data_IF_889985934220
#
_entry.id   IF_889985934220
#
_cell.length_a   1.000
_cell.length_b   1.000
_cell.length_c   1.000
_cell.angle_alpha   90.00
_cell.angle_beta   90.00
_cell.angle_gamma   90.00
#
_symmetry.space_group_name_H-M   'P 1'
#
loop_
_entity.id
_entity.type
_entity.pdbx_description
1 polymer ?
#
# COMPACT_ATOMS: atom_id res chain seq x y z
N UNK A 1 1.97 4.06 -22.62
CA UNK A 1 1.81 3.79 -20.76
C UNK A 1 2.21 5.68 -20.47
N UNK A 2 1.48 5.72 -19.46
CA UNK A 2 1.68 7.17 -18.77
C UNK A 2 2.96 7.27 -17.65
N UNK A 3 3.87 7.45 -18.72
CA UNK A 3 5.15 7.50 -17.85
C UNK A 3 5.35 8.45 -16.78
N UNK A 4 4.76 9.33 -16.79
CA UNK A 4 4.43 10.35 -15.62
C UNK A 4 3.89 10.08 -14.16
N UNK A 5 2.86 8.72 -14.64
CA UNK A 5 1.85 7.49 -13.38
C UNK A 5 3.49 6.98 -12.73
N UNK A 6 4.08 6.20 -13.89
CA UNK A 6 4.89 5.85 -13.37
C UNK A 6 6.24 6.26 -12.12
N UNK A 7 6.34 7.47 -13.28
CA UNK A 7 7.60 8.61 -12.56
C UNK A 7 7.14 9.02 -10.76
N UNK A 8 5.83 9.21 -10.90
CA UNK A 8 4.76 9.14 -9.33
C UNK A 8 5.18 8.56 -8.41
N UNK A 9 4.80 7.43 -8.77
CA UNK A 9 4.34 6.07 -7.99
C UNK A 9 6.00 5.66 -7.53
N UNK A 10 7.26 5.98 -8.12
CA UNK A 10 8.59 5.68 -7.59
C UNK A 10 8.67 6.56 -6.87
N UNK A 11 8.45 7.51 -7.30
CA UNK A 11 8.88 8.73 -5.75
C UNK A 11 8.05 9.14 -4.81
N UNK A 12 6.88 8.45 -5.08
CA UNK A 12 5.54 8.61 -3.77
C UNK A 12 6.23 7.07 -2.93
N UNK A 13 6.80 6.38 -2.97
CA UNK A 13 7.26 5.27 -2.72
C UNK A 13 8.80 4.99 -2.42
N UNK A 14 9.31 6.23 -2.77
CA UNK A 14 10.38 6.36 -2.24
C UNK A 14 10.83 7.87 -1.23
N UNK A 15 9.75 8.45 -1.25
CA UNK A 15 9.69 10.08 -1.03
C UNK A 15 10.78 10.18 0.02
N UNK A 16 10.32 9.12 1.47
CA UNK A 16 10.96 9.12 2.52
C UNK A 16 12.11 7.98 2.86
N UNK A 17 12.69 7.19 1.61
CA UNK A 17 13.81 6.79 2.08
C UNK A 17 14.83 7.55 2.46
N UNK A 18 15.11 8.80 2.44
CA UNK A 18 15.86 9.28 3.00
C UNK A 18 15.80 9.16 4.55
N UNK A 19 14.69 8.80 5.49
CA UNK A 19 14.73 8.31 7.05
C UNK A 19 15.54 7.35 7.15
N UNK A 20 15.69 6.20 6.07
CA UNK A 20 16.71 5.27 5.68
C UNK A 20 18.28 5.65 5.83
N UNK A 21 18.37 6.47 4.90
CA UNK A 21 19.70 6.53 4.68
C UNK A 21 20.43 7.80 6.17
N UNK A 22 19.81 8.41 6.13
CA UNK A 22 19.64 9.64 7.23
C UNK A 22 20.72 9.30 8.48
N UNK A 23 19.40 7.80 9.14
CA UNK A 23 19.49 7.02 10.01
C UNK A 23 21.32 6.39 9.71
N UNK A 24 21.05 5.46 8.38
CA UNK A 24 22.45 4.88 8.38
C UNK A 24 24.03 5.71 7.80
N UNK A 25 23.41 6.99 8.00
CA UNK A 25 24.90 7.87 7.58
C UNK A 25 25.41 8.09 6.57
N UNK A 26 24.61 8.27 5.53
CA UNK A 26 24.33 7.57 4.20
C UNK A 26 24.93 9.21 3.38
N UNK A 27 25.65 9.66 2.45
CA UNK A 27 25.23 10.85 1.46
C UNK A 27 24.48 11.03 1.56
N UNK A 28 24.08 12.92 1.35
CA UNK A 28 23.38 13.58 0.60
C UNK A 28 23.27 14.89 -0.24
N UNK A 29 22.83 15.41 -1.01
CA UNK A 29 23.01 16.63 -1.61
C UNK A 29 22.85 17.63 -0.93
N UNK A 30 23.99 18.41 -0.33
CA UNK A 30 24.03 19.12 0.57
C UNK A 30 23.69 20.72 -0.27
N UNK A 31 24.31 20.86 -1.78
CA UNK A 31 24.00 21.70 -2.32
C UNK A 31 22.38 22.24 -2.86
N UNK A 32 21.61 21.24 -2.43
CA UNK A 32 20.08 21.55 -2.81
C UNK A 32 19.30 22.02 -1.34
N UNK A 33 19.90 22.16 -0.41
CA UNK A 33 19.52 22.78 1.07
C UNK A 33 18.74 23.85 0.77
N UNK A 34 18.72 24.66 -0.01
CA UNK A 34 18.03 25.71 -0.21
C UNK A 34 17.18 25.43 -1.41
N UNK A 35 16.84 24.33 -1.86
CA UNK A 35 15.57 24.55 -2.64
C UNK A 35 15.02 23.68 -1.72
N UNK A 36 15.60 22.30 -1.30
CA UNK A 36 14.79 21.29 -0.73
C UNK A 36 13.52 21.81 0.94
N UNK A 37 14.71 22.09 1.58
CA UNK A 37 13.99 22.30 3.26
C UNK A 37 13.58 23.35 3.11
N UNK A 38 12.22 23.20 3.97
CA UNK A 38 11.61 24.53 4.54
C UNK A 38 12.60 24.81 5.46
N UNK A 39 12.41 26.23 5.78
CA UNK A 39 12.82 27.18 7.06
C UNK A 39 11.29 27.52 7.80
N UNK A 40 11.65 27.00 9.49
CA UNK A 40 10.64 27.49 10.03
C UNK A 40 11.51 27.75 11.61
N UNK A 41 11.78 29.35 11.72
CA UNK A 41 12.02 30.16 12.53
C UNK A 41 13.64 30.54 12.72
N UNK A 42 14.11 30.45 11.30
CA UNK A 42 15.51 30.87 10.92
C UNK A 42 16.39 29.37 11.17
N UNK A 43 15.44 28.23 11.47
CA UNK A 43 16.20 26.18 11.23
C UNK A 43 16.04 25.86 10.16
N UNK A 44 16.49 25.18 9.57
CA UNK A 44 15.99 23.90 8.28
C UNK A 44 15.67 22.61 9.10
N UNK A 45 15.15 22.05 8.66
CA UNK A 45 14.42 20.37 8.80
C UNK A 45 13.77 19.51 8.05
N UNK A 46 13.62 18.84 7.98
CA UNK A 46 13.16 17.75 6.84
C UNK A 46 14.66 17.00 6.13
N UNK A 47 15.86 17.31 6.73
CA UNK A 47 16.90 16.94 6.39
C UNK A 47 17.08 15.34 5.35
N UNK A 48 16.49 14.96 5.45
CA UNK A 48 16.07 13.20 5.15
C UNK A 48 15.71 13.34 3.25
N UNK A 49 14.87 14.60 2.85
CA UNK A 49 14.31 14.55 1.81
C UNK A 49 16.37 14.82 1.09
N UNK A 50 17.34 16.06 1.22
CA UNK A 50 18.35 15.87 0.68
C UNK A 50 19.22 14.06 0.27
N UNK A 51 18.67 13.13 1.37
CA UNK A 51 19.29 11.52 1.65
C UNK A 51 18.25 10.95 0.18
N UNK A 52 17.03 11.23 0.57
CA UNK A 52 16.17 10.94 -0.77
C UNK A 52 16.64 11.26 -2.10
N UNK A 53 17.20 12.65 -2.50
CA UNK A 53 17.64 13.30 -3.40
C UNK A 53 19.07 12.01 -4.17
N UNK A 54 19.76 11.95 -2.76
CA UNK A 54 21.15 11.56 -3.32
C UNK A 54 20.73 9.52 -3.61
N UNK A 55 20.11 9.06 -2.74
CA UNK A 55 19.95 7.59 -3.12
C UNK A 55 18.92 7.51 -4.38
N UNK A 56 18.18 8.65 -5.12
CA UNK A 56 17.49 8.57 -6.21
C UNK A 56 18.68 8.84 -6.91
N UNK A 57 19.61 9.66 -7.05
CA UNK A 57 20.49 10.19 -7.89
C UNK A 57 21.70 9.37 -8.34
N UNK A 58 22.31 8.47 -6.89
CA UNK A 58 23.70 7.75 -7.21
C UNK A 58 22.91 6.42 -6.62
N UNK A 59 22.46 5.92 -6.07
CA UNK A 59 22.19 4.59 -5.55
C UNK A 59 21.03 3.46 -6.18
N UNK A 60 19.77 4.78 -6.95
CA UNK A 60 18.77 3.77 -7.73
C UNK A 60 19.36 3.17 -8.95
N UNK A 61 18.96 1.92 -8.99
CA UNK A 61 18.79 1.79 -10.35
C UNK A 61 17.75 1.43 -11.39
N UNK A 62 17.42 2.14 -12.00
CA UNK A 62 16.19 2.44 -12.77
C UNK A 62 16.04 1.40 -14.10
N UNK A 63 15.04 1.27 -14.68
CA UNK A 63 14.63 0.61 -15.65
C UNK A 63 15.08 1.63 -16.93
N UNK A 64 15.42 1.37 -18.36
CA UNK A 64 16.04 2.49 -18.83
C UNK A 64 15.24 3.41 -19.77
N UNK A 65 13.60 3.23 -19.53
CA UNK A 65 12.60 4.19 -19.91
C UNK A 65 12.19 5.35 -18.31
N UNK A 66 13.03 5.13 -17.54
CA UNK A 66 12.77 5.67 -16.40
C UNK A 66 14.66 6.59 -16.12
N UNK A 67 15.36 6.31 -17.20
CA UNK A 67 16.46 6.91 -16.26
C UNK A 67 16.97 8.23 -17.19
N UNK A 68 15.96 8.36 -17.99
CA UNK A 68 16.15 10.15 -18.54
C UNK A 68 15.41 11.16 -17.74
N UNK A 69 14.32 10.57 -16.32
CA UNK A 69 13.11 10.90 -16.09
C UNK A 69 14.49 10.98 -14.23
N UNK A 70 15.51 10.37 -14.40
CA UNK A 70 16.40 10.19 -12.90
C UNK A 70 16.20 11.41 -11.72
N UNK A 71 16.63 12.71 -12.27
CA UNK A 71 16.76 14.33 -11.66
C UNK A 71 15.38 14.60 -11.36
N UNK A 72 14.26 14.03 -12.45
CA UNK A 72 12.64 14.62 -12.21
C UNK A 72 11.96 13.68 -10.95
N UNK A 73 12.71 12.37 -10.96
CA UNK A 73 12.19 11.33 -10.24
C UNK A 73 12.87 11.71 -8.76
N UNK A 74 14.07 11.90 -8.53
CA UNK A 74 14.78 12.19 -7.32
C UNK A 74 14.46 13.54 -6.72
N UNK A 75 13.86 14.76 -7.56
CA UNK A 75 13.34 16.10 -7.22
C UNK A 75 11.89 15.49 -7.06
N UNK A 76 10.94 14.84 -7.05
CA UNK A 76 9.57 15.00 -6.87
C UNK A 76 10.03 13.47 -5.42
N UNK A 77 10.20 12.88 -5.91
CA UNK A 77 10.76 11.91 -4.48
C UNK A 77 10.53 13.31 -3.10
N UNK A 78 11.78 14.10 -3.48
CA UNK A 78 12.29 14.51 -2.30
C UNK A 78 12.02 16.39 -1.59
N UNK A 79 11.16 16.78 -2.92
CA UNK A 79 10.75 18.16 -2.91
C UNK A 79 9.50 18.30 -2.05
N UNK A 80 8.53 17.06 -1.57
CA UNK A 80 7.10 17.36 -1.07
C UNK A 80 7.14 17.86 0.54
N UNK A 81 8.05 18.46 1.46
CA UNK A 81 7.93 19.44 2.11
C UNK A 81 7.92 20.91 1.39
N UNK A 82 7.95 21.20 0.01
CA UNK A 82 7.86 22.70 -0.26
C UNK A 82 7.91 22.49 -1.77
N UNK A 83 6.94 21.39 -2.23
CA UNK A 83 6.29 21.23 -3.72
C UNK A 83 5.74 22.46 -4.33
N UNK A 84 6.35 22.93 -6.00
CA UNK A 84 5.44 23.38 -6.40
C UNK A 84 3.93 23.04 -6.85
N UNK A 85 3.04 24.20 -6.48
CA UNK A 85 1.82 24.50 -6.18
C UNK A 85 1.60 24.05 -7.76
N UNK A 86 2.17 24.43 -9.05
CA UNK A 86 1.70 23.95 -10.37
C UNK A 86 2.23 22.65 -11.08
N UNK A 87 3.09 22.05 -10.27
CA UNK A 87 3.28 20.77 -10.56
C UNK A 87 2.33 19.67 -9.71
N UNK A 88 1.76 18.64 -10.81
CA UNK A 88 0.66 17.68 -10.28
C UNK A 88 0.88 16.57 -9.35
N UNK A 89 2.48 16.39 -9.69
CA UNK A 89 2.82 15.35 -8.99
C UNK A 89 3.30 15.55 -7.75
N UNK A 90 4.29 16.57 -8.09
CA UNK A 90 4.95 17.34 -6.87
C UNK A 90 3.54 17.37 -5.34
N UNK A 91 2.58 18.12 -5.93
CA UNK A 91 1.21 18.10 -4.87
C UNK A 91 0.47 17.02 -4.83
N UNK A 92 0.50 16.08 -5.87
CA UNK A 92 -0.10 14.91 -4.90
C UNK A 92 0.98 13.70 -4.41
N UNK A 93 1.92 13.94 -4.13
CA UNK A 93 3.01 13.73 -3.26
C UNK A 93 2.52 14.24 -2.05
N UNK A 94 3.01 15.67 -1.86
CA UNK A 94 3.09 16.25 -0.34
C UNK A 94 1.25 15.61 -0.03
N UNK A 95 0.21 15.78 -0.54
CA UNK A 95 -0.97 15.29 -0.16
C UNK A 95 -1.13 14.02 0.54
N UNK A 96 -0.50 12.73 -0.59
CA UNK A 96 -0.59 11.92 0.02
C UNK A 96 0.21 11.25 1.44
N UNK A 97 1.31 12.00 1.40
CA UNK A 97 2.05 12.17 2.81
C UNK A 97 1.65 11.88 3.99
N UNK A 98 0.96 14.04 3.86
CA UNK A 98 0.24 13.95 4.93
C UNK A 98 -0.96 12.88 5.42
N UNK A 99 -1.55 12.76 3.84
CA UNK A 99 -3.14 11.80 4.85
C UNK A 99 -2.39 11.32 4.54
N UNK A 100 -1.14 10.08 4.46
CA UNK A 100 -0.92 8.59 4.85
C UNK A 100 -0.83 8.25 6.57
N UNK A 101 0.15 9.52 7.18
CA UNK A 101 0.07 9.78 8.05
C UNK A 101 -0.87 9.99 9.41
N UNK A 102 -2.32 10.21 8.67
CA UNK A 102 -3.11 10.84 9.51
C UNK A 102 -2.82 12.12 9.74
N UNK A 103 -4.14 13.31 9.49
CA UNK A 103 -3.77 14.87 9.64
C UNK A 103 -3.81 15.24 10.67
N UNK A 104 -4.12 14.36 12.08
CA UNK A 104 -3.97 15.28 13.08
C UNK A 104 -2.30 14.76 13.89
N UNK A 105 -1.65 14.59 13.48
CA UNK A 105 0.03 14.44 13.42
C UNK A 105 0.48 15.49 12.77
N UNK A 106 0.03 16.43 13.83
CA UNK A 106 1.20 17.68 13.72
C UNK A 106 2.85 17.15 13.96
N UNK A 107 3.59 16.47 13.18
CA UNK A 107 5.19 16.21 12.86
C UNK A 107 5.69 17.50 13.38
N UNK A 108 6.43 18.33 14.31
CA UNK A 108 7.60 19.00 14.18
C UNK A 108 8.33 17.67 13.66
N UNK A 109 8.72 17.61 12.86
CA UNK A 109 10.24 16.95 12.92
C UNK A 109 11.32 17.29 13.46
N UNK A 110 12.47 16.50 14.00
CA UNK A 110 13.37 17.28 15.05
C UNK A 110 14.42 17.74 13.82
N UNK A 111 15.01 18.99 14.65
CA UNK A 111 16.43 19.02 13.45
C UNK A 111 17.56 18.26 13.78
N UNK A 112 18.15 18.55 13.02
CA UNK A 112 19.93 17.08 12.81
C UNK A 112 20.32 17.58 14.20
N UNK A 113 20.21 18.62 15.26
CA UNK A 113 20.96 18.58 16.19
C UNK A 113 20.19 17.80 17.71
N UNK A 114 19.11 17.51 17.59
CA UNK A 114 17.99 16.24 17.99
C UNK A 114 18.55 14.93 18.29
N UNK A 115 18.96 14.43 19.84
CA UNK A 115 19.35 13.52 20.07
C UNK A 115 17.91 12.43 20.50
N UNK A 116 17.97 11.14 19.65
CA UNK A 116 16.66 10.24 20.52
C UNK A 116 16.21 9.26 18.81
N UNK A 117 16.32 10.12 17.86
CA UNK A 117 15.47 9.92 16.60
C UNK A 117 16.38 8.48 15.98
N UNK A 118 17.67 8.23 15.97
CA UNK A 118 18.26 7.11 15.41
C UNK A 118 17.83 5.46 16.75
N UNK A 119 18.15 6.04 17.66
CA UNK A 119 17.69 4.98 18.91
C UNK A 119 16.35 4.53 18.87
N UNK A 120 15.61 4.83 18.23
CA UNK A 120 13.72 4.64 18.45
C UNK A 120 13.60 3.61 17.53
N UNK A 121 12.82 2.56 17.78
CA UNK A 121 12.10 1.37 17.11
C UNK A 121 10.76 1.16 17.18
N UNK A 122 10.49 0.54 16.37
CA UNK A 122 9.03 0.49 15.78
C UNK A 122 8.61 -0.07 16.80
N UNK A 123 7.09 0.26 17.34
CA UNK A 123 6.52 -0.72 18.63
C UNK A 123 5.57 -0.90 17.99
N UNK A 124 5.71 -1.84 18.90
CA UNK A 124 4.40 -3.34 17.90
C UNK A 124 2.55 -2.58 18.51
N UNK A 125 1.96 -2.52 16.97
CA UNK A 125 0.87 -1.79 17.37
C UNK A 125 -0.63 -3.33 18.36
N UNK A 126 -0.26 -4.50 18.22
CA UNK A 126 -0.65 -4.92 19.70
C UNK A 126 -0.27 -4.48 20.99
N UNK A 127 0.30 -3.80 21.05
CA UNK A 127 0.43 -3.57 22.84
C UNK A 127 -0.25 -2.57 22.91
N UNK A 128 -0.82 -1.59 21.82
CA UNK A 128 -1.67 -0.83 22.24
C UNK A 128 -3.31 -1.41 22.34
N UNK A 129 -3.23 -2.54 22.29
CA UNK A 129 -4.93 -3.67 22.49
C UNK A 129 -5.04 -3.64 23.66
N UNK A 130 -5.69 -2.97 24.40
CA UNK A 130 -5.84 -3.12 26.06
C UNK A 130 -7.21 -4.10 25.81
N UNK A 131 -6.84 -5.18 27.08
CA UNK A 131 -7.22 -6.45 27.07
C UNK A 131 -7.54 -6.82 28.73
N UNK A 132 -8.63 -6.33 29.61
CA UNK A 132 -8.29 -6.93 31.14
C UNK A 132 -7.80 -6.71 31.74
N UNK A 133 -6.53 -6.68 32.20
CA UNK A 133 -5.83 -5.84 33.12
C UNK A 133 -4.93 -4.67 32.07
N UNK A 134 -4.21 -5.51 30.79
CA UNK A 134 -3.44 -4.21 30.32
C UNK A 134 -3.77 -3.25 29.45
N UNK A 135 -3.13 -2.06 30.28
CA UNK A 135 -3.31 -0.71 30.13
C UNK A 135 -2.26 -0.09 29.43
N UNK A 136 -2.75 0.63 28.16
CA UNK A 136 -1.34 1.04 27.35
C UNK A 136 -0.79 2.14 28.01
N UNK A 137 0.11 2.46 27.95
CA UNK A 137 1.34 3.55 28.28
C UNK A 137 2.32 3.91 27.36
N UNK A 138 2.32 4.96 26.71
CA UNK A 138 3.10 5.21 25.53
C UNK A 138 4.65 5.12 26.58
N UNK A 139 5.49 4.99 25.86
CA UNK A 139 5.50 4.50 24.53
C UNK A 139 5.53 3.16 23.88
N UNK A 140 4.94 2.12 25.23
CA UNK A 140 4.82 0.47 24.84
C UNK A 140 5.95 -0.15 25.35
N UNK A 141 6.02 -1.24 25.65
CA UNK A 141 7.03 -1.94 26.32
C UNK A 141 6.79 -3.17 25.55
N UNK A 142 6.66 -3.25 23.71
CA UNK A 142 7.00 -4.39 23.07
C UNK A 142 7.34 -3.56 21.65
N UNK A 143 8.03 -4.05 21.24
CA UNK A 143 9.01 -3.43 20.08
C UNK A 143 9.77 -4.29 18.90
N UNK A 144 9.89 -3.97 17.71
CA UNK A 144 10.30 -4.52 16.77
C UNK A 144 12.18 -4.52 17.01
N UNK A 145 12.97 -5.63 16.21
CA UNK A 145 14.12 -5.76 16.24
C UNK A 145 14.31 -5.11 15.07
N UNK A 146 15.61 -4.42 14.46
CA UNK A 146 16.06 -3.64 13.22
C UNK A 146 16.45 -4.87 12.22
N UNK A 147 15.78 -5.70 12.37
CA UNK A 147 16.15 -6.81 10.73
C UNK A 147 15.43 -6.71 9.81
N UNK A 148 16.35 -7.55 8.30
CA UNK A 148 15.10 -7.80 7.63
C UNK A 148 13.79 -8.80 7.72
N UNK A 149 12.69 -8.66 6.95
CA UNK A 149 12.12 -9.52 6.96
C UNK A 149 12.04 -10.88 6.66
N UNK A 150 12.16 -11.56 7.79
CA UNK A 150 12.33 -13.52 7.54
C UNK A 150 11.22 -14.24 8.00
N UNK A 151 10.03 -14.48 7.39
CA UNK A 151 8.44 -15.02 7.50
C UNK A 151 8.85 -16.59 7.85
N UNK A 152 9.98 -17.09 7.99
CA UNK A 152 10.57 -17.84 9.00
C UNK A 152 11.20 -18.10 10.41
N UNK A 153 11.61 -16.72 10.55
CA UNK A 153 12.53 -16.73 11.26
C UNK A 153 12.04 -15.86 13.21
N UNK A 154 12.47 -16.13 14.11
CA UNK A 154 11.94 -15.32 15.43
C UNK A 154 11.99 -13.85 15.11
N UNK A 155 12.88 -13.26 14.76
CA UNK A 155 12.67 -11.61 14.60
C UNK A 155 11.56 -10.55 13.65
N UNK A 156 10.49 -11.47 14.08
CA UNK A 156 9.10 -11.34 13.24
C UNK A 156 8.60 -11.22 14.57
N UNK A 157 8.74 -11.36 15.80
CA UNK A 157 7.68 -10.99 16.78
C UNK A 157 8.40 -10.04 17.71
N UNK A 158 7.69 -9.39 18.66
CA UNK A 158 7.98 -8.14 18.92
C UNK A 158 8.44 -8.73 20.40
N UNK A 159 9.83 -8.15 20.73
CA UNK A 159 10.42 -7.83 22.27
C UNK A 159 9.85 -7.16 22.84
N UNK A 160 9.99 -7.27 24.49
CA UNK A 160 9.50 -6.87 25.43
C UNK A 160 10.66 -5.74 26.44
N UNK A 161 10.59 -4.98 26.04
CA UNK A 161 11.79 -3.67 26.45
C UNK A 161 11.04 -2.21 25.84
N UNK A 162 12.27 -1.07 26.59
CA UNK A 162 12.24 0.42 25.62
C UNK A 162 11.95 -0.06 24.25
N UNK A 163 11.27 0.53 23.61
CA UNK A 163 11.24 0.57 22.54
C UNK A 163 12.86 1.54 21.46
N UNK A 164 14.03 1.29 22.16
CA UNK A 164 15.00 1.86 22.07
C UNK A 164 16.38 0.85 21.25
N UNK A 165 17.22 1.37 20.58
CA UNK A 165 18.04 0.27 20.03
C UNK A 165 19.18 1.16 19.59
N UNK A 166 20.50 0.18 19.14
CA UNK A 166 21.87 1.33 18.96
C UNK A 166 21.48 2.06 17.65
N UNK A 167 21.59 3.28 17.22
CA UNK A 167 21.94 3.19 15.65
C UNK A 167 22.82 3.12 14.85
N UNK A 168 23.75 2.18 15.34
CA UNK A 168 24.58 1.98 14.47
C UNK A 168 23.99 0.75 13.41
N UNK A 169 23.16 0.00 14.29
CA UNK A 169 22.56 -1.36 13.32
C UNK A 169 21.72 -0.55 12.07
N UNK A 170 21.64 0.45 12.20
CA UNK A 170 20.96 1.06 10.50
C UNK A 170 21.99 1.06 9.31
N UNK A 171 23.29 0.85 9.86
CA UNK A 171 24.55 0.62 8.55
C UNK A 171 24.98 -0.57 8.10
N UNK A 172 24.59 -1.62 8.73
CA UNK A 172 25.10 -2.79 7.96
C UNK A 172 23.40 -3.32 7.29
N UNK A 173 22.44 -2.80 8.13
CA UNK A 173 20.47 -3.14 7.08
C UNK A 173 20.56 -2.38 6.14
N UNK A 174 21.47 -0.86 5.69
CA UNK A 174 21.39 -0.24 4.90
C UNK A 174 22.05 -0.50 3.31
N UNK A 175 23.34 -1.43 3.86
CA UNK A 175 24.43 -1.87 3.13
C UNK A 175 23.98 -3.42 2.59
N UNK A 176 23.01 -4.04 3.07
CA UNK A 176 22.43 -5.17 2.91
C UNK A 176 21.49 -4.85 2.03
N UNK A 177 20.72 -3.67 2.10
CA UNK A 177 19.36 -3.31 1.33
C UNK A 177 19.89 -3.20 -0.33
N UNK A 178 21.45 -2.39 -0.05
CA UNK A 178 21.99 -1.56 -1.45
C UNK A 178 22.85 -2.64 -2.11
N UNK A 179 23.16 -3.95 -1.54
CA UNK A 179 23.58 -5.39 -2.11
C UNK A 179 22.33 -5.76 -2.95
N UNK A 180 21.03 -6.02 -2.50
CA UNK A 180 20.40 -6.31 -3.18
C UNK A 180 19.02 -5.53 -4.10
N UNK A 181 19.59 -4.31 -3.61
CA UNK A 181 18.83 -3.58 -4.17
C UNK A 181 19.45 -3.52 -5.93
N UNK A 182 20.83 -3.50 -5.88
CA UNK A 182 21.70 -3.73 -6.92
C UNK A 182 21.08 -4.67 -7.72
N UNK A 183 20.72 -6.35 -7.56
CA UNK A 183 20.38 -7.43 -8.22
C UNK A 183 18.87 -7.20 -8.45
N UNK A 184 17.73 -6.01 -8.70
CA UNK A 184 16.65 -5.91 -9.42
C UNK A 184 17.28 -5.85 -10.47
N UNK A 185 16.20 -6.60 -11.58
CA UNK A 185 16.58 -6.68 -12.65
C UNK A 185 15.28 -5.68 -13.81
N UNK A 186 16.43 -4.42 -13.84
CA UNK A 186 15.63 -3.68 -14.57
C UNK A 186 15.14 -3.46 -15.67
N UNK A 187 15.98 -4.70 -16.33
CA UNK A 187 15.23 -4.83 -18.05
C UNK A 187 13.58 -4.93 -18.22
N UNK A 188 13.07 -5.77 -17.15
CA UNK A 188 12.01 -6.07 -16.81
C UNK A 188 10.65 -4.82 -17.14
N UNK A 189 10.05 -4.68 -17.43
CA UNK A 189 8.60 -3.74 -17.60
C UNK A 189 8.39 -3.13 -16.34
N UNK A 190 8.17 -1.76 -15.90
CA UNK A 190 7.75 -1.16 -14.99
C UNK A 190 7.41 -1.95 -13.45
N UNK A 191 5.93 -2.90 -14.25
CA UNK A 191 5.27 -3.59 -13.11
C UNK A 191 6.14 -4.49 -12.48
N UNK A 192 6.61 -5.54 -13.09
CA UNK A 192 7.89 -6.23 -12.40
C UNK A 192 8.87 -5.46 -11.73
N UNK A 193 9.27 -4.21 -12.10
CA UNK A 193 10.48 -3.63 -10.98
C UNK A 193 9.64 -2.51 -9.79
N UNK A 194 8.78 -2.24 -9.91
CA UNK A 194 7.83 -2.30 -8.94
C UNK A 194 7.66 -3.17 -8.18
N UNK A 195 7.22 -4.12 -8.31
CA UNK A 195 6.97 -5.12 -7.49
C UNK A 195 8.21 -5.64 -6.64
N UNK A 196 9.48 -5.59 -7.34
CA UNK A 196 10.48 -6.14 -6.61
C UNK A 196 11.03 -4.83 -5.81
N UNK A 197 10.67 -3.27 -5.93
CA UNK A 197 10.97 -2.15 -5.12
C UNK A 197 9.93 -2.47 -4.07
N UNK A 198 8.86 -2.41 -3.95
CA UNK A 198 8.26 -2.99 -2.85
C UNK A 198 8.16 -4.04 -2.04
N UNK A 199 9.28 -5.42 -2.78
CA UNK A 199 9.55 -6.78 -1.77
C UNK A 199 10.86 -6.22 -1.26
N UNK A 200 11.44 -5.16 -1.88
CA UNK A 200 12.58 -5.41 -1.27
C UNK A 200 12.19 -3.86 0.03
N UNK A 201 11.68 -3.00 -0.08
CA UNK A 201 11.42 -2.04 0.82
C UNK A 201 10.17 -3.11 1.83
N UNK A 202 9.60 -3.46 1.92
CA UNK A 202 8.67 -4.14 2.85
C UNK A 202 10.16 -4.84 3.82
N UNK A 203 10.84 -6.08 3.19
CA UNK A 203 12.08 -6.50 3.47
C UNK A 203 12.85 -5.73 4.68
N UNK A 204 13.33 -4.91 3.99
CA UNK A 204 14.24 -3.94 4.71
C UNK A 204 13.84 -2.44 5.38
N UNK A 205 12.78 -2.09 5.29
CA UNK A 205 12.12 -1.14 6.17
C UNK A 205 10.58 -1.42 7.27
N UNK A 206 10.33 -2.71 6.72
CA UNK A 206 9.01 -2.98 8.00
C UNK A 206 9.27 -2.61 9.14
N UNK A 207 10.20 -3.02 9.76
CA UNK A 207 10.77 -2.43 11.32
C UNK A 207 11.43 -1.39 11.70
N UNK A 208 11.61 -0.14 10.70
CA UNK A 208 11.99 0.98 10.79
C UNK A 208 10.67 1.43 11.00
N UNK A 209 10.78 2.62 12.06
CA UNK A 209 9.89 3.84 12.70
C UNK A 209 9.71 4.86 11.34
N UNK A 210 8.57 4.93 10.75
CA UNK A 210 8.07 6.15 9.99
C UNK A 210 8.24 7.73 10.19
N UNK A 211 7.84 7.38 11.59
CA UNK A 211 7.90 9.27 13.06
C UNK A 211 8.47 8.64 14.00
N UNK A 212 9.82 9.11 14.74
CA UNK A 212 10.27 9.12 15.60
C UNK A 212 10.14 9.54 16.49
N UNK A 213 9.69 11.16 16.52
CA UNK A 213 9.67 11.93 17.15
C UNK A 213 8.23 12.88 17.60
N UNK A 214 7.72 12.89 18.70
CA UNK A 214 6.79 13.59 19.38
C UNK A 214 5.32 12.89 19.00
N UNK A 215 5.77 11.80 18.66
CA UNK A 215 4.48 10.51 18.31
C UNK A 215 4.71 9.41 18.46
N UNK A 216 3.67 8.22 18.44
CA UNK A 216 3.94 7.21 18.55
C UNK A 216 4.31 6.27 17.18
N UNK A 217 5.87 5.82 17.76
CA UNK A 217 6.44 4.97 16.42
C UNK A 217 5.50 4.06 16.30
N UNK A 218 4.63 3.51 15.84
CA UNK A 218 3.99 2.36 15.94
C UNK A 218 3.21 2.23 14.16
N UNK A 219 3.72 2.80 13.68
CA UNK A 219 3.77 3.13 12.06
C UNK A 219 4.96 2.54 11.10
N UNK A 220 5.37 1.64 10.13
CA UNK A 220 6.63 1.21 10.02
C UNK A 220 6.81 2.07 8.52
N UNK A 221 8.27 2.33 8.25
CA UNK A 221 8.37 3.13 6.95
C UNK A 221 7.88 2.81 5.69
N UNK A 222 7.84 1.43 5.59
CA UNK A 222 7.28 0.27 4.61
C UNK A 222 5.46 1.00 4.56
N UNK A 223 5.11 0.94 5.14
CA UNK A 223 3.50 0.92 5.54
C UNK A 223 3.16 2.36 4.95
N UNK A 224 3.97 3.34 5.69
CA UNK A 224 3.54 4.79 5.37
C UNK A 224 3.95 5.15 3.62
N UNK A 225 5.23 4.58 3.17
CA UNK A 225 5.60 4.80 1.63
C UNK A 225 4.57 4.11 1.09
N UNK A 226 4.28 2.95 1.16
CA UNK A 226 3.24 2.12 0.14
C UNK A 226 1.64 2.56 0.47
N UNK A 227 1.60 3.07 1.40
CA UNK A 227 0.13 3.56 1.71
C UNK A 227 0.28 5.59 0.83
N UNK A 228 1.41 6.42 0.85
CA UNK A 228 1.26 7.37 0.34
C UNK A 228 1.39 7.34 -1.44
N UNK A 229 2.51 6.17 -1.99
CA UNK A 229 2.19 6.08 -3.04
C UNK A 229 0.56 5.43 -3.62
N UNK A 230 0.08 4.58 -2.88
CA UNK A 230 -1.17 4.03 -3.19
C UNK A 230 -2.40 5.32 -3.00
N UNK A 231 -2.30 6.52 -2.58
CA UNK A 231 -3.16 7.06 -2.32
C UNK A 231 -2.49 8.39 -3.58
N UNK A 232 -1.31 8.81 -3.65
CA UNK A 232 -0.60 9.64 -4.64
C UNK A 232 -1.29 9.18 -5.73
N UNK A 233 -0.78 7.89 -6.19
CA UNK A 233 -1.60 7.54 -7.30
C UNK A 233 -3.20 7.99 -7.60
N UNK A 234 -3.68 7.37 -6.62
CA UNK A 234 -5.38 7.52 -6.79
C UNK A 234 -5.62 9.27 -7.52
N UNK A 235 -5.25 10.52 -6.15
CA UNK A 235 -5.49 11.83 -6.52
C UNK A 235 -4.80 11.74 -7.40
N UNK A 236 -3.63 11.59 -8.43
CA UNK A 236 -3.10 11.80 -9.83
C UNK A 236 -4.26 11.36 -10.94
N UNK A 237 -4.65 10.07 -10.86
CA UNK A 237 -5.50 9.80 -11.79
C UNK A 237 -6.57 10.64 -11.57
N UNK A 238 -7.33 10.96 -10.30
CA UNK A 238 -8.43 11.74 -10.28
C UNK A 238 -8.32 13.25 -11.29
N UNK A 239 -7.24 13.97 -10.56
CA UNK A 239 -6.83 15.42 -10.53
C UNK A 239 -6.55 14.94 -12.68
N UNK A 240 -5.79 14.17 -13.19
CA UNK A 240 -5.38 14.35 -14.51
C UNK A 240 -6.92 14.03 -15.36
N UNK A 241 -8.18 13.36 -14.62
CA UNK A 241 -8.86 12.93 -15.61
C UNK A 241 -10.00 14.69 -15.41
N UNK A 242 -10.49 15.39 -14.34
CA UNK A 242 -10.52 16.83 -13.87
C UNK A 242 -9.56 18.21 -15.05
N UNK A 243 -8.71 17.54 -15.68
CA UNK A 243 -7.97 18.84 -16.04
C UNK A 243 -7.08 19.62 -14.81
N UNK A 244 -6.37 19.46 -13.46
CA UNK A 244 -7.10 20.18 -12.47
C UNK A 244 -5.47 19.69 -11.37
N UNK A 245 -4.95 20.87 -10.30
CA UNK A 245 -4.15 20.57 -9.48
C UNK A 245 -5.21 20.39 -8.20
N UNK A 246 -4.68 19.31 -7.29
CA UNK A 246 -5.50 19.47 -6.13
C UNK A 246 -5.04 20.07 -4.79
N UNK A 247 -5.81 20.88 -4.45
CA UNK A 247 -5.87 21.59 -3.11
C UNK A 247 -6.03 20.36 -2.11
N UNK A 248 -5.51 21.17 -0.96
CA UNK A 248 -5.07 20.88 0.55
C UNK A 248 -6.68 21.19 0.77
N UNK A 249 -7.72 20.17 1.50
CA UNK A 249 -8.92 20.55 2.13
C UNK A 249 -9.60 20.60 1.47
N UNK A 250 -9.82 20.66 0.10
CA UNK A 250 -10.95 20.53 -0.78
C UNK A 250 -11.88 19.20 -0.56
N UNK A 251 -13.49 19.29 -0.08
CA UNK A 251 -14.37 18.29 -0.36
C UNK A 251 -14.85 17.62 -1.47
N UNK A 252 -14.09 17.21 -2.83
CA UNK A 252 -14.13 16.32 -3.35
C UNK A 252 -14.41 15.34 -3.15
N UNK A 253 -14.80 14.12 -3.27
CA UNK A 253 -14.60 13.02 -2.82
C UNK A 253 -14.03 12.07 -4.10
N UNK A 254 -12.60 11.89 -3.62
CA UNK A 254 -11.67 11.99 -4.84
C UNK A 254 -11.36 10.19 -4.65
N UNK A 255 -11.35 9.52 -3.95
CA UNK A 255 -11.15 7.93 -3.51
C UNK A 255 -12.35 7.46 -3.39
N UNK A 256 -12.19 6.19 -3.61
CA UNK A 256 -13.39 4.61 -3.61
C UNK A 256 -12.59 3.88 -2.83
N UNK A 257 -13.33 2.72 -1.92
CA UNK A 257 -12.92 1.95 -1.32
C UNK A 257 -13.40 0.23 -2.30
N UNK A 258 -12.35 0.17 -3.02
CA UNK A 258 -12.57 -1.10 -3.57
C UNK A 258 -12.18 -1.97 -2.54
N UNK A 259 -13.67 -3.08 -2.04
CA UNK A 259 -13.66 -4.18 -1.13
C UNK A 259 -13.93 -5.46 -2.36
N UNK A 260 -13.26 -6.37 -2.13
CA UNK A 260 -13.79 -7.71 -2.51
C UNK A 260 -13.76 -8.95 -1.71
N UNK A 261 -14.38 -9.82 -1.68
CA UNK A 261 -14.82 -10.84 -1.09
C UNK A 261 -14.58 -12.34 -2.03
N UNK A 262 -13.77 -13.46 -1.66
CA UNK A 262 -14.31 -15.07 -2.69
C UNK A 262 -15.03 -15.80 -1.29
N UNK A 263 -16.37 -16.01 -1.67
CA UNK A 263 -17.36 -16.71 -0.81
C UNK A 263 -17.42 -18.08 -0.81
N UNK A 264 -17.50 -18.77 -0.26
CA UNK A 264 -17.50 -20.38 -0.16
C UNK A 264 -16.22 -21.05 -0.18
N UNK A 265 -15.15 -20.44 0.25
CA UNK A 265 -14.33 -21.10 0.54
C UNK A 265 -13.82 -21.96 1.38
N UNK A 266 -14.45 -22.29 2.38
CA UNK A 266 -14.45 -23.69 3.47
C UNK A 266 -15.43 -24.98 3.02
N UNK A 267 -16.40 -24.12 2.47
CA UNK A 267 -17.33 -25.35 1.34
C UNK A 267 -16.44 -25.84 0.58
N UNK A 268 -16.09 -24.98 -0.55
CA UNK A 268 -15.01 -25.69 -1.58
C UNK A 268 -13.64 -26.25 -1.28
N UNK A 269 -13.39 -26.06 0.04
CA UNK A 269 -11.97 -26.76 0.39
C UNK A 269 -12.37 -28.35 0.90
N UNK A 270 -13.41 -28.15 1.85
CA UNK A 270 -13.97 -29.41 2.45
C UNK A 270 -15.14 -30.36 2.42
N UNK A 271 -15.32 -29.56 1.09
CA UNK A 271 -16.82 -30.46 0.30
C UNK A 271 -16.06 -31.95 -0.26
N UNK A 272 -14.89 -32.46 -0.01
CA UNK A 272 -15.02 -33.70 -0.27
C UNK A 272 -15.12 -35.02 0.14
N UNK A 273 -15.83 -35.65 -0.21
CA UNK A 273 -16.61 -36.91 0.67
C UNK A 273 -15.19 -37.40 1.11
N UNK A 274 -15.50 -37.56 2.81
CA UNK A 274 -14.20 -38.45 3.30
C UNK A 274 -13.84 -40.15 2.70
N UNK A 275 -14.37 -40.39 1.72
CA UNK A 275 -14.74 -41.85 1.42
C UNK A 275 -13.15 -42.61 0.40
N UNK A 276 -12.16 -41.12 0.82
CA UNK A 276 -10.70 -42.22 0.18
C UNK A 276 -9.45 -41.18 0.83
N UNK A 277 -9.02 -42.18 1.76
CA UNK A 277 -7.91 -42.37 3.15
C UNK A 277 -6.62 -41.65 2.86
N UNK A 278 -6.16 -41.99 1.89
CA UNK A 278 -4.98 -41.18 0.76
C UNK A 278 -4.81 -40.26 0.24
N UNK A 279 -4.34 -39.15 0.22
CA UNK A 279 -3.71 -38.13 -0.87
C UNK A 279 -5.29 -36.82 -0.61
N UNK A 280 -5.72 -36.70 0.52
CA UNK A 280 -6.76 -35.54 1.05
C UNK A 280 -6.00 -34.79 1.33
N UNK A 281 -4.85 -34.30 2.18
CA UNK A 281 -4.14 -33.21 2.34
C UNK A 281 -3.31 -33.06 0.91
N UNK A 282 -3.10 -33.47 0.14
CA UNK A 282 -2.68 -32.87 -1.29
C UNK A 282 -3.86 -32.12 -2.12
N UNK A 283 -5.10 -32.66 -1.88
CA UNK A 283 -5.85 -31.97 -2.71
C UNK A 283 -6.50 -30.94 -2.10
N UNK A 284 -6.56 -30.59 -0.21
CA UNK A 284 -6.60 -29.55 0.16
C UNK A 284 -5.90 -28.49 -0.17
N UNK A 285 -4.05 -29.04 -0.52
CA UNK A 285 -3.52 -27.98 -0.89
C UNK A 285 -3.59 -27.60 -2.18
N UNK A 286 -4.00 -28.30 -2.96
CA UNK A 286 -3.97 -28.00 -4.28
C UNK A 286 -5.29 -26.96 -4.36
N UNK A 287 -6.02 -26.97 -3.74
CA UNK A 287 -7.40 -26.16 -3.65
C UNK A 287 -7.14 -25.34 -3.10
N UNK A 288 -6.84 -25.00 -2.09
CA UNK A 288 -6.28 -23.62 -0.96
C UNK A 288 -5.49 -23.01 -2.24
N UNK A 289 -4.45 -23.52 -2.67
CA UNK A 289 -3.26 -22.59 -3.97
C UNK A 289 -4.07 -22.10 -4.99
N UNK A 290 -5.31 -23.28 -5.74
CA UNK A 290 -5.80 -23.00 -6.48
C UNK A 290 -7.14 -21.75 -6.43
N UNK A 291 -7.49 -21.68 -4.91
CA UNK A 291 -8.57 -20.39 -4.53
C UNK A 291 -7.63 -19.18 -4.75
N UNK A 292 -6.31 -18.82 -3.76
CA UNK A 292 -5.24 -17.92 -4.09
C UNK A 292 -5.21 -17.19 -5.11
N UNK A 293 -4.84 -18.10 -6.28
CA UNK A 293 -4.52 -17.56 -7.10
C UNK A 293 -5.71 -17.04 -8.38
N UNK A 294 -7.06 -17.67 -8.03
CA UNK A 294 -8.42 -17.20 -8.56
C UNK A 294 -8.24 -15.80 -7.77
N UNK A 295 -7.99 -15.34 -6.66
CA UNK A 295 -8.20 -14.34 -5.97
C UNK A 295 -7.44 -13.33 -6.26
N UNK A 296 -6.12 -13.64 -6.62
CA UNK A 296 -4.78 -12.84 -6.89
C UNK A 296 -4.99 -12.37 -8.57
N UNK A 297 -5.94 -13.36 -9.24
CA UNK A 297 -6.23 -13.21 -10.50
C UNK A 297 -7.03 -11.87 -11.07
N UNK A 298 -8.07 -12.17 -9.92
CA UNK A 298 -9.38 -11.08 -9.95
C UNK A 298 -8.32 -9.65 -9.80
N UNK A 299 -7.87 -9.71 -8.52
CA UNK A 299 -6.92 -8.03 -8.30
C UNK A 299 -6.09 -7.79 -9.10
N UNK A 300 -5.19 -8.83 -10.40
CA UNK A 300 -4.52 -8.52 -11.38
C UNK A 300 -5.03 -8.03 -12.45
N UNK A 301 -6.38 -8.35 -12.72
CA UNK A 301 -7.05 -8.17 -13.46
C UNK A 301 -8.19 -6.68 -13.52
N UNK A 302 -8.63 -6.61 -12.43
CA UNK A 302 -9.11 -5.15 -12.11
C UNK A 302 -7.93 -4.18 -12.09
N UNK A 303 -6.89 -4.05 -11.66
CA UNK A 303 -5.85 -3.47 -11.68
C UNK A 303 -5.16 -2.83 -13.19
N UNK A 304 -5.03 -3.99 -14.07
CA UNK A 304 -4.53 -3.91 -15.45
C UNK A 304 -5.69 -3.33 -16.13
N UNK A 305 -7.07 -3.40 -15.90
CA UNK A 305 -8.28 -2.62 -16.78
C UNK A 305 -8.24 -0.96 -16.32
N UNK A 306 -8.21 -0.69 -14.68
CA UNK A 306 -8.43 0.67 -14.18
C UNK A 306 -7.01 1.36 -14.35
N UNK A 307 -6.01 0.42 -14.78
CA UNK A 307 -4.61 1.04 -15.14
C UNK A 307 -4.48 1.51 -13.68
N UNK A 308 -4.09 0.64 -12.86
CA UNK A 308 -3.47 1.20 -11.63
C UNK A 308 -2.28 -0.27 -11.16
N UNK A 309 -1.35 0.26 -10.52
CA UNK A 309 -0.24 -0.14 -9.97
C UNK A 309 -0.85 -0.99 -8.64
N UNK A 310 0.13 -1.69 -8.27
CA UNK A 310 -0.47 -2.67 -7.09
C UNK A 310 -0.60 -1.58 -5.39
N UNK A 311 0.58 -0.91 -5.77
CA UNK A 311 0.79 0.45 -4.59
C UNK A 311 -0.67 0.66 -4.19
N UNK A 312 -1.89 0.40 -4.92
CA UNK A 312 -3.59 0.76 -4.31
C UNK A 312 -3.69 -0.31 -3.16
N UNK A 313 -3.32 -1.26 -3.10
CA UNK A 313 -4.03 -2.42 -1.94
C UNK A 313 -3.36 -2.09 -0.77
N UNK A 314 -4.29 -1.84 0.13
CA UNK A 314 -4.35 -1.60 1.23
C UNK A 314 -4.53 -2.83 2.43
N UNK A 315 -5.29 -4.03 1.93
CA UNK A 315 -5.05 -5.00 2.01
C UNK A 315 -5.64 -6.20 1.49
N UNK A 316 -4.96 -7.23 1.63
CA UNK A 316 -4.97 -8.80 1.26
C UNK A 316 -4.74 -10.34 1.64
N UNK A 317 -6.09 -10.57 2.27
CA UNK A 317 -6.27 -11.40 3.16
C UNK A 317 -7.01 -12.65 3.30
N UNK A 318 -7.05 -13.66 3.02
CA UNK A 318 -8.52 -15.02 3.28
C UNK A 318 -9.03 -15.06 2.21
N UNK A 319 -9.16 -14.19 0.63
CA UNK A 319 -9.51 -13.83 -0.22
C UNK A 319 -10.52 -12.67 -0.07
N UNK A 320 -10.25 -11.95 1.01
CA UNK A 320 -10.73 -10.36 0.91
C UNK A 320 -9.40 -9.44 0.48
N UNK A 321 -9.53 -8.63 -0.24
CA UNK A 321 -8.84 -7.31 -0.70
C UNK A 321 -9.61 -6.18 -0.15
N UNK A 322 -8.95 -4.99 -0.15
CA UNK A 322 -9.16 -3.53 -0.16
C UNK A 322 -8.04 -2.29 -0.76
N UNK A 323 -8.85 -1.88 -1.79
CA UNK A 323 -8.15 -1.14 -2.51
C UNK A 323 -8.56 0.20 -2.45
N UNK A 324 -7.59 1.44 -2.46
CA UNK A 324 -7.75 2.52 -3.00
C UNK A 324 -7.89 2.84 -4.30
N UNK A 325 -9.09 3.44 -4.86
CA UNK A 325 -8.91 3.70 -6.31
C UNK A 325 -9.43 5.50 -6.77
N UNK A 326 -9.22 5.77 -7.86
CA UNK A 326 -9.52 7.21 -7.96
C UNK A 326 -11.23 6.73 -8.24
N UNK A 327 -11.95 8.48 -7.59
CA UNK A 327 -13.04 8.13 -8.08
C UNK A 327 -13.88 8.86 -9.43
N UNK A 328 -13.43 7.77 -10.41
CA UNK A 328 -14.22 8.59 -12.03
C UNK A 328 -15.31 8.04 -12.15
N UNK A 329 -16.04 8.69 -12.97
CA UNK A 329 -16.57 7.81 -14.16
C UNK A 329 -16.53 6.76 -15.20
N UNK A 330 -15.05 6.62 -15.40
CA UNK A 330 -14.21 5.57 -16.15
C UNK A 330 -14.46 4.26 -15.23
N UNK A 331 -13.43 4.30 -14.33
CA UNK A 331 -13.29 3.83 -13.12
C UNK A 331 -14.50 2.89 -12.81
N UNK A 332 -15.54 3.61 -12.50
CA UNK A 332 -16.69 2.99 -11.87
C UNK A 332 -17.23 1.79 -13.00
N UNK A 333 -17.77 2.74 -14.47
CA UNK A 333 -17.86 1.76 -15.64
C UNK A 333 -17.01 0.61 -15.77
N UNK A 334 -15.55 0.59 -15.57
CA UNK A 334 -14.73 -0.41 -15.49
C UNK A 334 -15.06 -1.41 -14.52
N UNK A 335 -15.00 -1.26 -13.58
CA UNK A 335 -15.60 -2.08 -12.47
C UNK A 335 -16.67 -2.63 -12.50
N UNK A 336 -17.75 -1.61 -13.20
CA UNK A 336 -18.77 -2.65 -13.05
C UNK A 336 -19.27 -3.59 -14.21
N UNK A 337 -18.70 -3.18 -15.49
CA UNK A 337 -18.09 -3.98 -15.98
C UNK A 337 -17.23 -5.39 -15.67
N UNK A 338 -16.28 -5.63 -14.99
CA UNK A 338 -15.87 -6.27 -13.89
C UNK A 338 -16.85 -7.38 -13.35
N UNK A 339 -17.41 -6.42 -12.79
CA UNK A 339 -18.06 -7.27 -11.58
C UNK A 339 -19.01 -8.39 -12.25
N UNK A 340 -19.75 -7.75 -13.73
CA UNK A 340 -20.48 -8.47 -14.11
C UNK A 340 -19.79 -9.94 -14.79
N UNK A 341 -18.68 -9.83 -15.71
CA UNK A 341 -17.91 -10.79 -15.99
C UNK A 341 -17.22 -11.79 -15.15
N UNK A 342 -17.01 -11.53 -13.67
CA UNK A 342 -17.00 -12.18 -12.99
C UNK A 342 -18.05 -12.76 -12.36
N UNK A 343 -18.87 -12.41 -12.35
CA UNK A 343 -20.07 -13.21 -11.98
C UNK A 343 -21.21 -14.16 -12.71
N UNK A 344 -20.53 -14.16 -14.21
CA UNK A 344 -20.83 -14.85 -15.43
C UNK A 344 -19.71 -15.94 -15.32
N UNK A 345 -18.48 -15.53 -14.86
CA UNK A 345 -17.78 -16.62 -15.31
C UNK A 345 -17.87 -17.27 -13.77
N UNK A 346 -18.14 -16.89 -12.20
CA UNK A 346 -18.11 -17.78 -11.70
C UNK A 346 -19.15 -18.54 -11.06
N UNK A 347 -20.73 -18.06 -12.13
CA UNK A 347 -21.98 -18.92 -12.55
C UNK A 347 -21.53 -19.91 -13.25
N UNK A 348 -20.93 -19.95 -13.82
CA UNK A 348 -20.91 -21.09 -15.15
C UNK A 348 -19.52 -21.80 -14.60
N UNK A 349 -18.42 -21.52 -13.68
CA UNK A 349 -17.58 -22.47 -13.91
C UNK A 349 -18.13 -23.33 -12.24
N UNK A 350 -18.58 -22.47 -11.45
CA UNK A 350 -18.63 -23.32 -9.98
C UNK A 350 -20.07 -23.15 -9.43
N UNK A 351 -20.72 -22.65 -10.72
CA UNK A 351 -22.51 -23.46 -10.26
C UNK A 351 -22.98 -23.00 -8.41
N UNK A 352 -22.81 -21.43 -8.36
CA UNK A 352 -23.04 -21.01 -6.77
C UNK A 352 -21.94 -21.77 -5.75
N UNK A 353 -21.39 -22.79 -6.16
CA UNK A 353 -20.23 -23.02 -4.60
C UNK A 353 -19.24 -21.83 -4.26
N UNK A 354 -18.87 -21.57 -5.46
CA UNK A 354 -17.86 -20.24 -5.26
C UNK A 354 -18.73 -18.91 -5.39
N UNK A 355 -18.51 -18.29 -5.07
CA UNK A 355 -18.85 -16.58 -5.73
C UNK A 355 -18.02 -15.41 -4.77
N UNK A 356 -17.98 -14.07 -6.07
CA UNK A 356 -17.24 -13.17 -5.64
C UNK A 356 -17.99 -12.19 -5.74
N UNK A 357 -17.58 -11.31 -4.72
CA UNK A 357 -18.80 -9.78 -4.22
C UNK A 357 -17.56 -8.92 -4.03
N UNK A 358 -17.75 -8.24 -5.53
CA UNK A 358 -17.04 -6.56 -5.17
C UNK A 358 -18.53 -5.24 -4.67
N UNK A 359 -17.51 -4.45 -3.88
CA UNK A 359 -17.94 -3.18 -3.87
C UNK A 359 -17.20 -1.94 -3.52
N UNK A 360 -17.60 -0.96 -4.32
CA UNK A 360 -16.99 0.38 -4.44
C UNK A 360 -18.01 1.24 -4.22
N UNK A 361 -18.77 1.84 -3.56
CA UNK A 361 -19.78 2.75 -2.84
C UNK A 361 -19.24 3.74 -2.05
N UNK A 362 -18.33 2.92 -0.99
CA UNK A 362 -17.49 4.10 -0.54
C UNK A 362 -16.82 5.00 -0.90
N UNK A 363 -17.07 6.45 -0.50
CA UNK A 363 -16.28 7.47 -1.09
C UNK A 363 -15.67 8.22 0.03
N UNK A 364 -15.07 8.53 0.00
CA UNK A 364 -13.52 9.26 0.67
C UNK A 364 -12.98 10.77 0.05
N UNK A 365 -13.18 11.56 0.63
CA UNK A 365 -12.94 13.00 0.83
C UNK A 365 -11.01 13.03 1.52
N UNK A 366 -10.46 13.77 1.25
CA UNK A 366 -8.89 14.19 2.09
C UNK A 366 -9.74 14.16 3.55
N UNK A 367 -10.60 14.73 4.23
CA UNK A 367 -10.84 14.77 5.36
C UNK A 367 -11.06 13.53 6.31
N UNK A 368 -11.71 12.62 5.60
CA UNK A 368 -12.03 10.90 6.11
C UNK A 368 -10.94 10.35 6.24
N UNK A 369 -9.78 10.56 6.05
CA UNK A 369 -7.94 10.20 6.31
C UNK A 369 -7.92 10.54 7.72
N UNK A 370 -8.82 11.34 8.31
CA UNK A 370 -8.33 11.61 9.75
C UNK A 370 -8.77 10.06 10.90
N UNK A 371 -8.13 10.00 11.44
CA UNK A 371 -8.31 8.31 12.31
C UNK A 371 -9.50 8.24 12.58
N UNK A 372 -10.51 8.82 13.19
CA UNK A 372 -11.76 9.11 13.29
C UNK A 372 -12.83 8.63 12.33
N UNK A 373 -12.51 10.02 11.04
CA UNK A 373 -13.51 9.58 10.20
C UNK A 373 -12.66 8.03 9.03
N UNK A 374 -11.97 7.94 9.23
CA UNK A 374 -11.24 6.46 8.29
C UNK A 374 -11.65 5.77 8.92
N UNK A 375 -11.87 5.56 10.20
CA UNK A 375 -12.45 4.03 10.85
C UNK A 375 -13.77 4.20 10.83
N UNK A 376 -14.53 4.95 10.60
CA UNK A 376 -15.81 4.80 9.70
C UNK A 376 -16.29 4.56 8.42
N UNK A 377 -15.60 4.63 7.70
CA UNK A 377 -15.36 4.65 6.34
C UNK A 377 -14.67 3.16 5.91
N UNK A 378 -14.14 2.84 6.78
CA UNK A 378 -13.88 0.79 6.76
C UNK A 378 -14.89 0.11 7.60
N UNK A 379 -15.74 0.65 8.09
CA UNK A 379 -16.61 0.23 8.66
C UNK A 379 -18.39 0.06 7.89
N UNK A 380 -18.30 1.13 7.30
CA UNK A 380 -18.94 1.61 5.85
C UNK A 380 -18.59 1.02 4.34
N UNK A 381 -17.24 0.62 4.59
CA UNK A 381 -17.25 -0.28 3.12
C UNK A 381 -17.19 -1.39 3.67
N UNK A 382 -17.03 -2.27 4.67
CA UNK A 382 -17.38 -3.66 5.36
C UNK A 382 -18.72 -4.13 5.14
N UNK A 383 -19.37 -3.33 5.73
CA UNK A 383 -21.32 -3.35 5.51
C UNK A 383 -21.50 -3.49 4.26
N UNK A 384 -21.21 -2.27 3.09
CA UNK A 384 -21.47 -2.47 2.09
C UNK A 384 -21.05 -3.69 1.50
N UNK A 385 -20.28 -4.33 1.67
CA UNK A 385 -19.34 -5.79 0.74
C UNK A 385 -20.34 -7.05 1.51
N UNK A 386 -20.27 -6.50 3.14
CA UNK A 386 -21.38 -7.80 3.45
C UNK A 386 -22.57 -7.47 2.60
N UNK A 387 -23.42 -6.52 1.99
CA UNK A 387 -25.17 -6.03 1.34
C UNK A 387 -24.52 -6.99 0.25
N UNK A 388 -23.51 -6.53 -0.79
CA UNK A 388 -23.05 -7.01 -1.72
C UNK A 388 -23.21 -8.74 -2.11
N UNK A 389 -22.92 -9.39 -0.61
CA UNK A 389 -22.32 -10.96 -0.58
C UNK A 389 -23.94 -11.40 -0.52
N UNK A 390 -24.76 -10.68 0.28
CA UNK A 390 -26.29 -10.98 0.01
C UNK A 390 -26.89 -10.87 -0.98
N UNK A 391 -26.43 -10.48 -2.58
CA UNK A 391 -26.70 -10.15 -3.63
C UNK A 391 -25.93 -11.23 -5.09
N UNK A 392 -25.69 -12.45 -4.09
CA UNK A 392 -24.86 -12.93 -5.14
C UNK A 392 -25.33 -13.07 -6.41
N UNK A 393 -24.29 -13.13 -7.64
CA UNK A 393 -25.33 -13.17 -8.82
C UNK A 393 -26.31 -12.78 -9.49
N UNK A 394 -26.58 -11.18 -8.86
CA UNK A 394 -27.73 -10.56 -9.11
C UNK A 394 -27.73 -10.03 -10.46
N UNK A 395 -26.66 -9.42 -11.24
CA UNK A 395 -26.53 -9.28 -12.07
C UNK A 395 -26.73 -10.36 -13.12
N UNK A 396 -26.47 -11.18 -12.90
CA UNK A 396 -26.37 -12.38 -14.14
C UNK A 396 -27.91 -13.01 -13.74
N UNK A 397 -28.38 -12.88 -12.83
CA UNK A 397 -29.82 -13.55 -12.82
C UNK A 397 -30.87 -12.63 -13.59
N UNK A 398 -30.89 -11.18 -13.59
CA UNK A 398 -31.58 -10.41 -14.22
C UNK A 398 -31.27 -10.68 -15.71
N UNK A 399 -30.11 -10.39 -15.78
CA UNK A 399 -30.03 -10.90 -17.71
C UNK A 399 -30.15 -12.43 -18.09
N UNK A 400 -29.57 -13.30 -17.66
CA UNK A 400 -29.56 -14.41 -18.07
C UNK A 400 -30.72 -15.31 -17.44
N UNK A 401 -31.29 -14.80 -16.12
CA UNK A 401 -32.09 -15.83 -15.51
C UNK A 401 -32.24 -16.80 -14.57
N UNK A 402 -32.86 -17.35 -13.38
CA UNK A 402 -32.13 -18.41 -12.61
C UNK A 402 -31.59 -19.39 -13.55
N UNK A 403 -32.10 -20.32 -14.41
CA UNK A 403 -31.76 -21.36 -15.30
C UNK A 403 -30.17 -21.14 -15.55
N UNK A 404 -29.39 -22.28 -14.99
CA UNK A 404 -28.14 -22.27 -15.51
C UNK A 404 -28.39 -23.41 -16.47
N UNK A 405 -28.21 -23.16 -18.13
CA UNK A 405 -28.74 -23.94 -19.31
C UNK A 405 -27.22 -24.26 -19.63
N UNK A 406 -25.75 -24.47 -18.92
CA UNK A 406 -25.06 -25.00 -19.44
C UNK A 406 -24.39 -26.12 -19.58
N UNK A 407 -24.91 -27.01 -19.07
CA UNK A 407 -24.63 -28.34 -19.20
C UNK A 407 -26.11 -28.61 -19.69
N UNK A 408 -27.46 -28.36 -20.47
CA UNK A 408 -28.61 -28.97 -20.93
C UNK A 408 -28.50 -28.97 -22.54
N UNK A 409 -26.99 -28.60 -23.18
CA UNK A 409 -27.14 -28.88 -24.48
C UNK A 409 -26.45 -29.95 -24.82
N UNK A 410 -27.23 -30.58 -24.62
CA UNK A 410 -26.98 -32.45 -25.72
C UNK A 410 -26.84 -31.72 -26.81
N UNK A 411 -25.86 -31.98 -27.51
CA UNK A 411 -25.81 -31.76 -28.95
C UNK A 411 -26.84 -32.59 -29.53
N UNK A 412 -27.15 -31.33 -30.55
CA UNK A 412 -29.05 -32.12 -31.02
C UNK A 412 -28.26 -32.50 -32.45
#
# INVERSE_FOLDING_TARGET
>A
MDHDLEILIVSALLHDIGKFAQRANRPRSDDLVEEYLPTFQGKRSHYHALYSDYFVEKDLPLPPELEEARSRIARVASIHHRPNERDLSEMCIMIADRLSSGMDRMAIEPSEDQTGFKESRLVSIFDEVELGKHTFEAPGDFYYSLKPLDAGGDSIFPIKGKPTGKPEEYIPLFDFFLEELRQINTSLGFQFYLESMISLLEKYTWSIPSSSYRTLSDISLFDHSLGTAGIAQSLYLFQKHKDGLPGWEDNDPKFLLLCGDLSGIQKYLFGISKSSGRGVSKIFRARSFYLQTVARSIILEIQKRIGLFSVCRLMDSGGKFMAIIPNTPRIIEEIERLDKENQVWFRKKFKGLLSTSLSWSTRLTQQDFQMKHFRHKIDEANEALNAAKLRKFHRTFTDDGLIIDTDYRVDA
#
